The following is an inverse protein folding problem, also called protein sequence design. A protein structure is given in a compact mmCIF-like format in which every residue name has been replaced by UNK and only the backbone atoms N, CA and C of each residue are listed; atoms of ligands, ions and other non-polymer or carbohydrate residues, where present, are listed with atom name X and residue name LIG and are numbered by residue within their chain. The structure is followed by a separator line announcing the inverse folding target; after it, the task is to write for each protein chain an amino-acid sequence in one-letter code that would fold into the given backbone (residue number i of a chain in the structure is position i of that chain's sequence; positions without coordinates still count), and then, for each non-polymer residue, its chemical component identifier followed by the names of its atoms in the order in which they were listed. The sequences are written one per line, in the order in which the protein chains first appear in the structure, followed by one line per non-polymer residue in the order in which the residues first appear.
data_IF_659902365340
#
_entry.id   IF_659902365340
#
_cell.length_a   1.000
_cell.length_b   1.000
_cell.length_c   1.000
_cell.angle_alpha   90.00
_cell.angle_beta   90.00
_cell.angle_gamma   90.00
#
_symmetry.space_group_name_H-M   'P 1'
#
loop_
_entity.id
_entity.type
_entity.pdbx_description
1 polymer ?
#
# COMPACT_ATOMS: atom_id res chain seq x y z
N UNK A 1 -15.73 -6.88 -13.81
CA UNK A 1 -13.97 -6.87 -14.00
C UNK A 1 -14.41 -5.78 -13.27
N UNK A 2 -13.37 -5.34 -12.04
CA UNK A 2 -13.49 -3.84 -11.61
C UNK A 2 -12.81 -3.01 -12.74
N UNK A 3 -12.90 -2.00 -13.02
CA UNK A 3 -12.73 -0.85 -14.37
C UNK A 3 -11.09 -0.37 -13.68
N UNK A 4 -10.56 -0.69 -12.53
CA UNK A 4 -9.54 -0.34 -12.07
C UNK A 4 -8.63 -1.18 -11.83
N UNK A 5 -8.71 -2.21 -11.51
CA UNK A 5 -7.55 -3.56 -11.46
C UNK A 5 -6.75 -3.52 -12.36
N UNK A 6 -5.40 -3.58 -11.70
CA UNK A 6 -4.13 -3.61 -12.69
C UNK A 6 -4.15 -5.45 -12.87
N UNK A 7 -3.58 -6.07 -13.81
CA UNK A 7 -3.41 -7.21 -13.64
C UNK A 7 -1.49 -7.37 -14.21
N UNK A 8 -0.96 -7.98 -12.79
CA UNK A 8 0.85 -8.22 -13.35
C UNK A 8 0.66 -9.51 -14.01
N UNK A 9 1.76 -9.43 -15.40
CA UNK A 9 1.96 -10.68 -15.66
C UNK A 9 1.49 -10.23 -17.23
N UNK A 10 0.68 -9.28 -17.75
CA UNK A 10 0.83 -9.29 -18.92
C UNK A 10 2.01 -8.97 -19.80
N UNK A 11 3.12 -8.82 -19.68
CA UNK A 11 4.36 -8.69 -19.88
C UNK A 11 4.83 -9.74 -20.89
N UNK A 12 3.77 -10.83 -20.74
CA UNK A 12 4.82 -12.38 -21.03
C UNK A 12 5.88 -12.63 -19.91
N UNK A 13 5.74 -12.14 -19.00
CA UNK A 13 6.33 -13.12 -17.78
C UNK A 13 5.93 -14.17 -17.14
N UNK A 14 7.21 -15.26 -17.46
CA UNK A 14 6.62 -16.53 -16.22
C UNK A 14 6.07 -16.74 -15.45
N UNK A 15 4.39 -16.91 -15.30
CA UNK A 15 3.81 -17.36 -13.71
C UNK A 15 4.79 -18.14 -13.04
N UNK A 16 5.53 -18.36 -11.74
CA UNK A 16 6.14 -19.90 -11.90
C UNK A 16 4.71 -20.74 -11.53
N UNK A 17 5.74 -22.09 -11.75
CA UNK A 17 4.43 -23.36 -11.34
C UNK A 17 3.65 -23.27 -10.59
N UNK A 18 3.63 -22.80 -9.45
CA UNK A 18 2.88 -22.69 -8.25
C UNK A 18 1.94 -20.98 -8.45
N UNK A 19 1.45 -20.54 -9.31
CA UNK A 19 0.56 -19.16 -9.42
C UNK A 19 1.57 -18.02 -9.19
N UNK A 20 2.78 -18.44 -8.40
CA UNK A 20 3.57 -16.69 -8.01
C UNK A 20 3.79 -16.12 -8.98
N UNK A 21 3.21 -14.67 -8.65
CA UNK A 21 3.73 -13.92 -9.99
C UNK A 21 4.82 -13.04 -9.20
N UNK A 22 5.59 -12.40 -10.34
CA UNK A 22 6.99 -11.58 -10.18
C UNK A 22 6.51 -10.13 -10.49
N UNK A 23 6.83 -9.48 -9.99
CA UNK A 23 7.25 -7.40 -10.26
C UNK A 23 8.13 -7.22 -10.36
N UNK A 24 8.86 -6.15 -11.26
CA UNK A 24 9.75 -5.81 -11.09
C UNK A 24 10.02 -4.48 -10.30
N UNK A 25 8.88 -4.06 -10.23
CA UNK A 25 8.49 -3.03 -9.09
C UNK A 25 9.49 -3.42 -7.56
N UNK A 26 9.03 -4.55 -7.18
CA UNK A 26 9.58 -5.53 -6.16
C UNK A 26 10.81 -5.15 -5.76
N UNK A 27 11.49 -5.81 -7.08
CA UNK A 27 13.03 -6.10 -7.08
C UNK A 27 14.05 -4.11 -6.88
N UNK A 28 12.98 -3.36 -7.32
CA UNK A 28 13.89 -2.36 -7.29
C UNK A 28 14.06 -1.42 -6.00
N UNK A 29 12.85 -2.04 -4.88
CA UNK A 29 12.37 -0.77 -4.15
C UNK A 29 12.01 -1.40 -2.92
N UNK A 30 11.72 -2.91 -2.97
CA UNK A 30 11.59 -3.59 -1.59
C UNK A 30 12.67 -2.79 -0.56
N UNK A 31 14.05 -3.23 -1.03
CA UNK A 31 14.87 -2.71 0.41
C UNK A 31 14.94 -1.17 0.65
N UNK A 32 14.55 -0.41 -0.25
CA UNK A 32 14.58 1.26 0.41
C UNK A 32 13.15 1.69 0.93
N UNK A 33 12.12 0.75 0.54
CA UNK A 33 10.51 0.91 1.33
C UNK A 33 11.24 0.35 2.50
N UNK A 34 12.30 -0.44 2.68
CA UNK A 34 12.16 -1.41 4.06
C UNK A 34 12.95 -0.54 4.88
N UNK A 35 13.93 0.29 4.50
CA UNK A 35 14.36 1.46 5.18
C UNK A 35 14.12 2.55 6.05
N UNK A 36 12.59 3.00 4.83
CA UNK A 36 11.79 3.81 5.72
C UNK A 36 10.71 3.16 6.84
N UNK A 37 10.22 2.56 6.56
CA UNK A 37 8.88 0.80 7.53
C UNK A 37 9.66 1.03 8.86
N UNK A 38 10.70 0.21 8.36
CA UNK A 38 11.56 -0.14 9.81
C UNK A 38 11.91 0.92 11.17
N UNK A 39 11.89 2.18 10.38
CA UNK A 39 11.92 3.10 11.69
C UNK A 39 11.16 2.88 12.79
N UNK A 40 9.64 2.61 12.13
CA UNK A 40 8.40 2.77 12.75
C UNK A 40 7.94 1.65 13.81
N UNK A 41 8.51 0.23 12.48
CA UNK A 41 8.02 -0.95 12.81
C UNK A 41 8.91 -1.65 13.63
N UNK A 42 10.61 -1.42 13.66
CA UNK A 42 11.34 -1.97 14.39
C UNK A 42 11.05 -2.05 15.81
N UNK A 43 10.74 -3.56 16.61
CA UNK A 43 10.60 -3.70 18.01
C UNK A 43 9.17 -3.46 18.70
N UNK A 44 8.19 -3.06 17.67
CA UNK A 44 6.37 -3.26 17.30
C UNK A 44 6.02 -4.71 17.43
N UNK A 45 4.82 -4.39 18.00
CA UNK A 45 3.98 -6.24 18.00
C UNK A 45 2.38 -5.13 17.33
N UNK A 46 1.86 -5.90 16.54
CA UNK A 46 0.36 -5.85 16.46
C UNK A 46 0.46 -6.08 14.72
N UNK A 47 -0.58 -5.65 14.06
CA UNK A 47 -1.20 -5.97 12.93
C UNK A 47 -1.20 -5.03 11.89
N UNK A 48 -0.48 -5.22 10.80
CA UNK A 48 -0.62 -3.99 9.54
C UNK A 48 -1.26 -4.96 8.52
N UNK A 49 -1.48 -3.74 7.93
CA UNK A 49 -2.16 -4.24 6.35
C UNK A 49 -1.00 -3.76 5.47
N UNK A 50 -1.35 -4.78 4.50
CA UNK A 50 -0.84 -4.34 2.78
C UNK A 50 -2.31 -3.97 2.18
N UNK A 51 -2.45 -2.91 1.91
CA UNK A 51 -3.56 -2.54 1.19
C UNK A 51 -3.62 -2.32 -0.81
N UNK A 52 -3.63 -3.36 -1.55
CA UNK A 52 -3.08 -3.39 -3.09
C UNK A 52 -1.78 -4.26 -2.88
N UNK A 53 -2.03 -5.32 -2.43
CA UNK A 53 -0.48 -6.49 -2.07
C UNK A 53 0.31 -6.66 -3.54
N UNK A 54 -0.76 -6.80 -4.45
CA UNK A 54 -0.41 -6.95 -5.56
C UNK A 54 0.08 -8.72 -6.07
N UNK A 55 1.06 -8.71 -6.41
CA UNK A 55 2.15 -10.36 -6.50
C UNK A 55 2.04 -10.53 -5.03
N UNK A 56 2.36 -9.88 -3.89
CA UNK A 56 2.53 -10.77 -2.68
C UNK A 56 4.16 -10.53 -2.50
N UNK A 57 4.71 -10.09 -3.25
CA UNK A 57 6.50 -10.60 -2.69
C UNK A 57 6.42 -9.28 -1.46
N UNK A 58 6.08 -8.28 -1.06
CA UNK A 58 6.53 -7.26 -0.42
C UNK A 58 6.24 -7.64 0.92
N UNK A 59 5.26 -8.40 1.04
CA UNK A 59 4.11 -8.52 2.44
C UNK A 59 5.54 -10.00 3.26
N UNK A 60 5.79 -10.99 2.17
CA UNK A 60 6.35 -12.09 2.05
C UNK A 60 8.12 -11.33 2.74
N UNK A 61 8.54 -10.24 2.06
CA UNK A 61 9.95 -9.82 2.52
C UNK A 61 9.75 -9.00 3.92
N UNK A 62 8.88 -8.42 4.22
CA UNK A 62 8.76 -7.63 4.97
C UNK A 62 8.66 -7.96 6.20
N UNK A 63 7.74 -8.81 6.62
CA UNK A 63 7.35 -10.28 7.35
C UNK A 63 8.47 -10.66 8.07
N UNK A 64 9.55 -11.17 7.18
CA UNK A 64 10.38 -11.72 7.51
C UNK A 64 11.34 -11.05 8.48
N UNK A 65 11.27 -10.05 8.72
CA UNK A 65 12.03 -9.09 9.66
C UNK A 65 11.46 -8.87 10.49
N UNK A 66 10.14 -8.93 10.45
CA UNK A 66 8.92 -8.16 11.28
C UNK A 66 8.84 -9.16 12.33
N UNK A 67 9.02 -10.50 13.06
CA UNK A 67 8.02 -11.53 13.73
C UNK A 67 7.24 -11.96 14.36
N UNK A 68 7.64 -10.63 15.21
CA UNK A 68 6.37 -10.35 16.12
C UNK A 68 5.04 -9.47 15.74
N UNK A 69 4.77 -9.02 14.40
CA UNK A 69 4.10 -8.13 13.41
C UNK A 69 3.37 -8.97 13.10
N UNK A 70 2.16 -9.61 12.70
CA UNK A 70 0.94 -9.93 11.97
C UNK A 70 1.02 -9.20 10.63
N UNK A 71 0.93 -9.86 9.45
CA UNK A 71 0.83 -9.20 7.80
C UNK A 71 -0.62 -9.52 7.37
N UNK A 72 -1.17 -8.51 7.69
CA UNK A 72 -2.81 -8.94 6.46
C UNK A 72 -2.32 -8.50 4.76
N UNK A 73 -2.25 -8.79 3.84
CA UNK A 73 -1.89 -8.87 2.67
C UNK A 73 -3.28 -8.62 2.22
N UNK A 74 -4.05 -7.83 1.04
CA UNK A 74 -5.14 -7.25 0.29
C UNK A 74 -4.82 -7.26 -1.03
N UNK A 75 -5.41 -7.87 -1.61
CA UNK A 75 -6.38 -7.06 -2.80
C UNK A 75 -7.27 -7.28 -3.52
N UNK A 76 -8.01 -6.48 -4.69
CA UNK A 76 -9.07 -6.40 -4.68
C UNK A 76 -9.54 -7.76 -6.34
N UNK A 77 -8.16 -7.75 -6.90
CA UNK A 77 -8.13 -8.54 -8.09
C UNK A 77 -7.73 -10.14 -7.96
N UNK A 78 -8.71 -10.85 -8.04
CA UNK A 78 -8.53 -12.19 -7.97
C UNK A 78 -7.19 -12.78 -8.32
N UNK A 79 -6.93 -12.89 -9.08
CA UNK A 79 -5.32 -13.41 -9.73
C UNK A 79 -4.01 -12.62 -8.90
N UNK A 80 -4.24 -11.51 -8.01
CA UNK A 80 -3.23 -11.36 -7.42
C UNK A 80 -3.73 -11.83 -5.96
N UNK A 81 -4.83 -12.38 -5.33
CA UNK A 81 -5.20 -13.07 -4.60
C UNK A 81 -4.27 -14.76 -4.24
N UNK A 82 -4.44 -15.34 -5.44
CA UNK A 82 -4.37 -16.49 -5.87
C UNK A 82 -2.37 -16.05 -5.72
N UNK A 83 -1.66 -15.35 -6.38
CA UNK A 83 -0.47 -15.16 -6.26
C UNK A 83 0.05 -14.91 -4.83
N UNK A 84 -0.48 -13.90 -3.76
CA UNK A 84 -0.43 -13.33 -2.69
C UNK A 84 -0.71 -14.98 -1.53
N UNK A 85 -1.42 -15.82 -2.12
CA UNK A 85 -1.35 -17.43 -1.50
C UNK A 85 -0.42 -18.07 -1.41
N UNK A 86 -0.39 -18.13 -2.94
CA UNK A 86 0.90 -18.79 -3.73
C UNK A 86 2.33 -18.37 -2.73
N UNK A 87 2.58 -16.94 -2.78
CA UNK A 87 3.71 -16.44 -2.12
C UNK A 87 3.97 -17.02 -0.48
N UNK A 88 2.70 -16.62 -0.04
CA UNK A 88 2.36 -16.91 1.63
C UNK A 88 2.78 -18.46 1.66
N UNK A 89 2.29 -19.59 1.10
CA UNK A 89 2.77 -20.48 1.58
C UNK A 89 4.14 -21.43 0.81
N UNK A 90 4.51 -20.35 -0.08
CA UNK A 90 5.96 -20.85 -0.70
C UNK A 90 7.18 -20.14 0.64
N UNK A 91 6.67 -19.05 1.02
CA UNK A 91 7.49 -18.54 2.51
C UNK A 91 7.20 -19.13 3.97
N UNK A 92 6.12 -19.79 4.05
CA UNK A 92 6.14 -20.81 5.27
C UNK A 92 5.99 -19.91 6.80
N UNK A 93 6.22 -18.45 6.08
CA UNK A 93 6.33 -17.77 7.38
C UNK A 93 4.29 -17.64 8.03
N UNK A 94 4.84 -18.45 9.55
CA UNK A 94 3.48 -18.01 10.45
C UNK A 94 2.91 -16.39 10.73
N UNK A 95 3.44 -15.28 10.39
CA UNK A 95 2.87 -14.04 10.86
C UNK A 95 2.62 -13.84 9.56
N UNK A 96 2.49 -14.22 8.43
CA UNK A 96 1.62 -13.80 7.49
C UNK A 96 0.57 -14.39 6.81
N UNK A 97 -1.26 -13.89 6.62
CA UNK A 97 -2.26 -14.04 7.16
C UNK A 97 -2.95 -14.61 5.72
N UNK A 98 -3.54 -15.46 5.31
CA UNK A 98 -4.38 -15.45 4.34
C UNK A 98 -5.04 -14.26 3.72
N UNK A 99 -4.59 -13.87 2.33
CA UNK A 99 -4.93 -12.67 1.79
C UNK A 99 -6.54 -12.20 1.37
N UNK A 100 -6.81 -11.01 2.24
CA UNK A 100 -8.10 -10.30 2.39
C UNK A 100 -8.24 -9.85 0.59
N UNK A 101 -9.86 -10.22 0.50
CA UNK A 101 -10.58 -8.91 -0.34
C UNK A 101 -10.83 -7.66 0.02
N UNK A 102 -10.50 -7.08 -0.31
CA UNK A 102 -10.41 -5.47 0.22
C UNK A 102 -10.71 -4.27 -1.03
N UNK A 103 -11.94 -3.98 -1.34
CA UNK A 103 -12.08 -2.49 -2.25
C UNK A 103 -11.64 -1.58 -1.10
N UNK A 104 -10.80 -0.91 -1.49
CA UNK A 104 -10.32 0.48 -0.76
C UNK A 104 -11.33 1.35 -1.18
N UNK A 105 -12.15 1.67 -2.34
CA UNK A 105 -12.67 2.43 -2.81
C UNK A 105 -13.90 2.46 -1.47
N UNK A 106 -14.40 1.53 -0.53
CA UNK A 106 -15.03 1.45 0.13
C UNK A 106 -15.08 2.15 1.37
N UNK A 107 -14.92 3.44 1.30
CA UNK A 107 -14.37 4.02 2.86
C UNK A 107 -14.86 2.93 4.08
N UNK A 108 -15.51 1.74 4.14
CA UNK A 108 -15.86 1.27 5.09
C UNK A 108 -15.07 0.04 5.00
N UNK A 109 -14.06 -0.14 4.57
CA UNK A 109 -13.63 -1.35 4.19
C UNK A 109 -12.80 -1.39 5.74
N UNK A 110 -12.51 -1.08 6.50
CA UNK A 110 -11.70 -1.20 7.69
C UNK A 110 -13.00 -1.94 8.78
N UNK A 111 -14.30 -1.36 8.87
CA UNK A 111 -15.17 -2.09 9.90
C UNK A 111 -15.52 -3.53 9.19
N UNK A 112 -15.00 -3.93 8.16
CA UNK A 112 -15.35 -5.03 7.97
C UNK A 112 -14.42 -6.23 8.02
N UNK A 113 -12.95 -5.79 8.34
CA UNK A 113 -12.19 -6.61 9.04
C UNK A 113 -12.27 -7.06 10.48
N UNK A 114 -13.41 -6.21 10.76
CA UNK A 114 -13.60 -6.59 12.91
C UNK A 114 -14.79 -7.26 13.00
N UNK A 115 -15.12 -8.00 11.94
CA UNK A 115 -16.29 -8.81 12.35
C UNK A 115 -15.48 -10.29 13.23
N UNK A 116 -14.21 -10.19 13.01
CA UNK A 116 -13.46 -11.48 13.74
C UNK A 116 -13.03 -12.19 12.61
N UNK A 117 -13.32 -11.58 11.75
CA UNK A 117 -12.05 -12.70 10.60
C UNK A 117 -10.77 -11.86 9.94
N UNK A 118 -10.78 -10.76 10.49
CA UNK A 118 -9.57 -9.84 10.09
C UNK A 118 -8.54 -9.31 11.42
N UNK A 119 -7.92 -8.30 11.46
CA UNK A 119 -7.11 -7.77 12.35
C UNK A 119 -8.14 -6.70 13.23
N UNK A 120 -7.35 -6.53 14.54
CA UNK A 120 -8.27 -5.81 15.30
C UNK A 120 -7.47 -3.97 15.02
N UNK A 121 -6.84 -3.07 15.73
CA UNK A 121 -6.44 -2.04 15.82
C UNK A 121 -5.23 -2.03 15.03
N UNK A 122 -5.17 -1.57 13.91
CA UNK A 122 -4.02 -1.37 13.02
C UNK A 122 -2.26 -0.61 13.63
N UNK A 123 -1.24 -1.29 13.74
CA UNK A 123 -0.01 -0.61 13.91
C UNK A 123 0.31 0.09 12.20
N UNK A 124 -0.02 -0.50 11.54
CA UNK A 124 0.24 0.09 10.14
C UNK A 124 -0.83 -0.17 9.29
N UNK A 125 -0.61 0.59 8.03
CA UNK A 125 -1.20 0.81 6.47
C UNK A 125 -0.36 0.75 5.41
N UNK A 126 0.03 -0.31 5.08
CA UNK A 126 0.96 0.02 4.29
C UNK A 126 0.74 0.07 2.86
N UNK A 127 0.63 1.03 1.71
CA UNK A 127 0.32 0.83 0.31
C UNK A 127 0.99 1.24 -1.13
N UNK A 128 1.33 0.57 -1.78
CA UNK A 128 2.64 1.11 -2.91
C UNK A 128 2.07 0.84 -4.30
N UNK A 129 2.04 1.86 -4.92
CA UNK A 129 1.97 2.31 -6.33
C UNK A 129 0.26 2.30 -6.60
N UNK A 130 -0.50 1.79 -5.95
CA UNK A 130 -2.06 2.08 -6.08
C UNK A 130 -2.85 2.84 -6.46
N UNK A 131 -2.74 4.41 -5.71
CA UNK A 131 -3.58 5.13 -5.96
C UNK A 131 -3.25 5.61 -7.03
N UNK A 132 -2.42 5.84 -7.93
CA UNK A 132 -1.74 5.93 -8.97
C UNK A 132 -2.49 5.37 -10.24
N UNK A 133 -2.38 3.78 -10.05
CA UNK A 133 -3.52 2.81 -10.86
C UNK A 133 -4.62 3.23 -10.60
N UNK A 134 -5.39 3.82 -10.21
CA UNK A 134 -6.84 3.50 -9.36
C UNK A 134 -7.20 4.99 -9.38
N UNK A 135 -9.08 5.28 -9.92
CA UNK A 135 -9.74 6.38 -9.20
C UNK A 135 -9.48 7.13 -8.27
N UNK A 136 -9.57 8.23 -8.00
CA UNK A 136 -9.51 9.22 -7.07
C UNK A 136 -10.20 8.80 -5.71
N UNK A 137 -11.63 8.06 -6.07
CA UNK A 137 -11.99 7.55 -4.77
C UNK A 137 -11.36 6.22 -3.97
N UNK A 138 -10.53 5.55 -4.75
CA UNK A 138 -9.80 4.91 -4.25
C UNK A 138 -8.84 5.60 -2.87
N UNK A 139 -8.25 6.47 -3.38
CA UNK A 139 -7.38 7.13 -2.31
C UNK A 139 -8.03 7.65 -1.19
N UNK A 140 -9.36 8.47 -1.56
CA UNK A 140 -10.28 8.58 -0.21
C UNK A 140 -11.08 7.38 0.70
N UNK A 141 -10.95 6.56 0.07
CA UNK A 141 -11.30 5.30 0.90
C UNK A 141 -10.18 4.94 1.48
N UNK A 142 -8.80 4.37 1.12
CA UNK A 142 -7.85 3.94 1.88
C UNK A 142 -7.86 5.15 2.88
N UNK A 143 -7.70 6.45 3.27
CA UNK A 143 -7.54 7.43 3.92
C UNK A 143 -8.43 7.24 5.26
N UNK A 144 -10.27 7.29 4.51
CA UNK A 144 -10.82 6.98 5.65
C UNK A 144 -10.97 5.72 6.32
N UNK A 145 -10.32 4.47 5.66
CA UNK A 145 -10.41 3.36 6.46
C UNK A 145 -8.93 3.43 7.29
N UNK A 146 -7.84 3.76 6.66
CA UNK A 146 -6.79 4.01 7.80
C UNK A 146 -7.39 5.03 8.84
N UNK A 147 -7.90 5.81 8.35
CA UNK A 147 -8.50 6.45 9.77
C UNK A 147 -9.12 6.25 10.92
N UNK A 148 -9.94 5.32 10.35
CA UNK A 148 -10.68 4.27 11.56
C UNK A 148 -9.99 3.45 12.16
N UNK A 149 -9.17 2.71 11.33
CA UNK A 149 -8.18 1.69 11.93
C UNK A 149 -7.08 1.65 12.55
N UNK A 150 -6.55 2.43 12.19
CA UNK A 150 -4.96 2.83 12.69
C UNK A 150 -5.02 2.85 14.35
N UNK A 151 -4.51 2.24 15.18
CA UNK A 151 -4.34 2.22 16.91
C UNK A 151 -3.30 4.13 17.11
N UNK A 152 -3.68 4.62 17.92
CA UNK A 152 -3.14 5.96 18.46
C UNK A 152 -1.54 6.12 17.76
N UNK A 153 -0.85 5.10 18.04
CA UNK A 153 1.12 4.99 17.80
C UNK A 153 0.89 4.70 15.95
N UNK A 154 -0.16 4.46 15.38
CA UNK A 154 -0.24 3.44 14.17
C UNK A 154 0.42 4.91 13.11
N UNK A 155 0.34 4.03 11.37
CA UNK A 155 1.02 4.85 10.43
C UNK A 155 0.48 4.39 9.66
N UNK A 156 0.34 5.42 8.69
CA UNK A 156 -0.58 5.07 7.40
C UNK A 156 1.19 4.78 6.06
N UNK A 157 1.92 4.40 5.75
CA UNK A 157 2.61 4.28 4.29
C UNK A 157 2.42 4.32 3.11
N UNK A 158 2.99 5.75 2.19
CA UNK A 158 2.48 5.63 0.97
C UNK A 158 3.58 5.57 -0.18
N UNK A 159 3.71 4.70 -0.98
CA UNK A 159 5.37 4.54 -1.83
C UNK A 159 4.47 4.78 -3.36
N UNK A 160 5.25 5.89 -4.06
CA UNK A 160 5.37 5.74 -5.31
C UNK A 160 5.49 7.33 -5.87
N UNK A 161 5.40 7.63 -6.84
CA UNK A 161 5.85 9.18 -7.41
C UNK A 161 4.43 9.99 -7.30
N UNK A 162 4.62 11.45 -6.59
CA UNK A 162 3.70 12.35 -6.41
C UNK A 162 4.02 13.67 -6.71
N UNK A 163 2.92 14.12 -7.10
CA UNK A 163 3.57 15.87 -7.12
C UNK A 163 3.66 16.83 -6.10
N UNK A 164 4.51 17.94 -6.09
CA UNK A 164 3.99 18.80 -5.13
C UNK A 164 3.43 20.27 -5.54
N UNK A 165 2.64 20.86 -5.14
CA UNK A 165 2.31 22.66 -5.93
C UNK A 165 1.98 22.18 -7.18
N UNK A 166 0.99 20.67 -7.21
CA UNK A 166 0.62 20.43 -8.77
C UNK A 166 1.61 20.44 -10.08
N UNK A 167 2.99 20.52 -9.59
CA UNK A 167 3.65 19.79 -10.27
C UNK A 167 4.58 18.41 -10.56
N UNK A 168 4.60 17.95 -11.43
CA UNK A 168 5.61 16.86 -11.44
C UNK A 168 7.28 17.31 -10.84
N UNK A 169 7.79 16.50 -10.05
CA UNK A 169 9.17 16.20 -9.23
C UNK A 169 10.19 15.95 -10.14
N UNK A 170 9.95 15.33 -11.27
CA UNK A 170 10.87 15.22 -12.45
C UNK A 170 10.18 14.65 -13.50
N UNK A 171 10.66 14.78 -14.65
CA UNK A 171 10.37 14.62 -16.00
C UNK A 171 9.80 13.03 -16.13
N UNK A 172 10.63 12.21 -15.66
CA UNK A 172 10.10 10.83 -15.50
C UNK A 172 8.60 10.68 -15.27
N UNK A 173 8.21 11.48 -14.01
CA UNK A 173 7.18 11.30 -13.29
C UNK A 173 6.01 12.24 -14.21
N UNK A 174 6.32 13.24 -14.82
CA UNK A 174 5.51 13.60 -15.91
C UNK A 174 5.35 12.34 -17.15
N UNK A 175 6.05 11.70 -17.80
CA UNK A 175 6.15 10.47 -18.46
C UNK A 175 5.34 9.58 -17.96
N UNK A 176 5.23 9.18 -16.86
CA UNK A 176 4.71 8.52 -16.21
C UNK A 176 3.07 8.82 -15.73
N UNK A 177 2.84 9.60 -15.21
CA UNK A 177 1.60 10.49 -15.39
C UNK A 177 1.11 10.58 -16.92
N UNK A 178 1.40 10.77 -18.24
CA UNK A 178 0.88 11.31 -19.13
C UNK A 178 0.70 9.54 -19.31
N UNK A 179 1.24 8.64 -19.20
CA UNK A 179 0.71 7.12 -19.88
C UNK A 179 -0.09 6.31 -19.61
N UNK A 180 -0.02 6.96 -17.72
CA UNK A 180 -1.47 6.68 -16.91
C UNK A 180 -2.93 6.79 -17.60
N UNK A 181 -2.49 7.88 -17.70
CA UNK A 181 -3.81 8.83 -18.11
C UNK A 181 -4.14 8.83 -19.65
N UNK A 182 -3.65 7.51 -20.50
CA UNK A 182 -3.77 7.12 -21.51
C UNK A 182 -4.09 5.61 -21.61
N UNK A 183 -3.99 5.44 -20.27
CA UNK A 183 -4.91 3.67 -20.17
C UNK A 183 -5.86 3.93 -19.56
N UNK A 184 -6.11 5.12 -19.18
CA UNK A 184 -7.13 5.27 -18.27
C UNK A 184 -7.38 6.81 -17.33
N UNK A 185 -8.12 7.82 -17.49
CA UNK A 185 -8.23 8.77 -17.69
C UNK A 185 -8.65 9.61 -16.02
N UNK A 186 -8.73 8.27 -15.23
CA UNK A 186 -8.71 8.54 -13.66
C UNK A 186 -7.23 8.26 -12.78
N UNK A 187 -6.97 7.85 -13.66
CA UNK A 187 -5.44 7.54 -13.56
C UNK A 187 -4.88 8.21 -13.05
N UNK A 188 -3.40 8.79 -12.53
CA UNK A 188 -2.28 9.24 -12.51
C UNK A 188 -1.71 9.88 -11.03
N UNK A 189 -0.45 10.16 -11.74
CA UNK A 189 0.16 10.65 -10.25
C UNK A 189 -0.53 12.10 -9.60
N UNK A 190 -0.41 11.49 -7.82
CA UNK A 190 -1.53 12.45 -7.09
C UNK A 190 -0.59 13.57 -6.84
N UNK A 191 -0.99 14.22 -6.33
CA UNK A 191 -0.65 15.27 -5.62
C UNK A 191 -0.18 15.62 -4.03
N UNK A 192 0.69 15.82 -2.95
CA UNK A 192 1.15 15.16 -2.31
C UNK A 192 -0.07 16.29 -0.97
N UNK A 193 -0.23 17.87 -1.45
CA UNK A 193 -1.01 18.41 -0.87
C UNK A 193 -2.69 17.95 -1.33
N UNK A 194 -3.14 17.34 -1.74
CA UNK A 194 -4.29 17.15 -1.82
C UNK A 194 -5.07 15.62 -1.08
N UNK A 195 -3.44 14.84 -1.08
CA UNK A 195 -3.47 13.80 0.07
C UNK A 195 -3.55 14.02 1.65
N UNK A 196 -2.93 15.03 2.24
CA UNK A 196 -2.59 16.04 3.14
C UNK A 196 -4.35 16.38 3.00
N UNK A 197 -4.97 17.20 2.39
CA UNK A 197 -6.66 17.39 2.74
C UNK A 197 -7.25 15.81 3.26
N UNK A 198 -6.69 14.60 2.36
CA UNK A 198 -7.53 13.79 3.01
C UNK A 198 -7.20 12.91 4.12
N UNK A 199 -5.74 13.39 4.64
CA UNK A 199 -5.26 12.80 5.38
C UNK A 199 -6.31 13.95 7.23
N UNK A 200 -5.99 14.78 6.59
CA UNK A 200 -6.63 15.84 7.68
C UNK A 200 -8.03 15.27 7.58
N UNK A 201 -9.31 15.32 7.26
CA UNK A 201 -10.32 14.70 6.82
C UNK A 201 -10.69 13.55 7.87
N UNK A 202 -9.20 12.60 7.51
CA UNK A 202 -9.85 11.35 8.63
C UNK A 202 -8.90 11.94 9.73
N UNK A 203 -8.46 12.57 10.19
CA UNK A 203 -7.88 12.73 11.29
C UNK A 203 -5.92 12.48 11.24
N UNK A 204 -5.77 12.46 10.05
CA UNK A 204 -4.38 11.84 9.76
C UNK A 204 -3.33 13.28 9.85
N UNK A 205 -2.24 12.91 9.92
CA UNK A 205 -1.17 14.03 9.36
C UNK A 205 -0.08 13.92 8.53
N UNK A 206 0.89 14.33 7.56
CA UNK A 206 1.75 13.92 7.01
C UNK A 206 2.67 14.28 7.96
N UNK A 207 3.75 12.97 8.70
CA UNK A 207 4.76 13.06 9.89
C UNK A 207 6.23 12.88 8.84
N UNK A 208 6.25 12.48 7.50
CA UNK A 208 7.23 12.15 6.98
C UNK A 208 7.78 12.03 5.57
N UNK A 209 8.25 12.78 5.08
CA UNK A 209 8.74 12.67 3.14
C UNK A 209 9.68 12.05 3.22
N UNK A 210 10.02 10.65 2.82
CA UNK A 210 11.41 10.03 2.35
C UNK A 210 11.40 9.92 1.00
N UNK A 211 12.44 10.81 0.63
CA UNK A 211 12.94 10.50 -1.41
C UNK A 211 13.73 8.91 -1.22
N UNK A 212 12.97 8.39 -2.40
CA UNK A 212 13.35 7.65 -2.75
C UNK A 212 13.71 7.06 -3.85
N UNK A 213 14.37 6.25 -4.35
CA UNK A 213 15.04 5.95 -5.53
C UNK A 213 14.16 6.13 -7.25
N UNK A 214 14.46 6.65 -7.98
CA UNK A 214 13.68 6.59 -9.31
C UNK A 214 12.83 8.05 -9.53
N UNK A 215 12.96 8.83 -8.47
CA UNK A 215 11.68 10.40 -8.14
C UNK A 215 10.80 9.36 -7.63
N UNK A 216 10.75 8.44 -6.73
CA UNK A 216 9.29 8.35 -5.76
C UNK A 216 9.73 8.80 -4.49
N UNK A 217 8.61 8.48 -3.74
CA UNK A 217 8.62 8.96 -2.22
C UNK A 217 8.24 7.95 -1.56
N UNK A 218 8.28 7.94 -0.20
CA UNK A 218 7.30 7.50 0.50
C UNK A 218 6.87 8.20 1.56
N UNK A 219 5.48 8.52 1.71
CA UNK A 219 4.67 9.16 2.91
C UNK A 219 4.53 8.52 3.84
N UNK A 220 4.78 9.00 5.08
CA UNK A 220 4.44 8.75 6.20
C UNK A 220 3.13 9.55 7.22
N UNK A 221 1.92 9.20 7.49
CA UNK A 221 1.24 9.50 8.09
C UNK A 221 0.65 8.99 9.40
N UNK A 222 0.68 10.18 10.45
CA UNK A 222 0.22 9.71 11.43
C UNK A 222 -0.82 10.27 12.24
N UNK A 223 -1.56 9.64 13.33
CA UNK A 223 -2.58 10.44 13.86
C UNK A 223 -2.23 11.49 14.46
N UNK A 224 -3.26 12.91 13.88
CA UNK A 224 -2.96 14.00 15.01
C UNK A 224 -2.75 14.10 16.46
N UNK A 225 -3.42 13.23 17.32
CA UNK A 225 -3.60 13.24 18.67
C UNK A 225 -1.93 12.94 19.18
N UNK A 226 -1.24 12.08 18.33
CA UNK A 226 0.38 11.72 18.84
C UNK A 226 1.54 13.20 18.83
N UNK A 227 0.55 13.92 17.71
CA UNK A 227 1.34 14.86 17.78
C UNK A 227 1.71 16.10 18.73
N UNK A 228 0.50 16.07 19.44
CA UNK A 228 0.21 17.12 20.54
C UNK A 228 0.06 16.50 22.08
N UNK A 229 0.93 15.70 22.03
CA UNK A 229 1.04 14.72 23.37
C UNK A 229 2.77 14.54 23.71
#
# INVERSE_FOLDING_TARGET
MDEYAVEFGKDGRPVEPDGRLDAPAFHRNHRTIWKVLRKFLAGKSGDVVEAGSGTGQHVVDFARHTPDIIWWPSDLNELHLKSIEAWRVHAGLANVRAPLRIDLSDPAWCPKMHDGSGPGELLAVFCANVIHIAPWRVAEGLFAGAGCCLRADGRLFLYGPFKRDGKHTAISNAVFDASLREGNAEWGVRDIEALEQLAANAGLVLLEIAEMPANNLTLVFAREAVLRA
#
